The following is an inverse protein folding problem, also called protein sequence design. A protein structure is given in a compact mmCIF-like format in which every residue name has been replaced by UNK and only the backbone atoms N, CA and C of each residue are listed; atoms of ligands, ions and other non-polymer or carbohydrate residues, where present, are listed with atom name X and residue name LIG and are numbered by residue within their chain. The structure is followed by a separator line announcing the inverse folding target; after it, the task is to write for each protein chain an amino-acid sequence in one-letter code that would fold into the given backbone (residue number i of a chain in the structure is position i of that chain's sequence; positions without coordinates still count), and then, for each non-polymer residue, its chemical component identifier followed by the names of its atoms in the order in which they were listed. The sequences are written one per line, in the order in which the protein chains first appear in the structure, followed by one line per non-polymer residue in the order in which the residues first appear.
data_IF_965116624169
#
_entry.id   IF_965116624169
#
_cell.length_a   1.000
_cell.length_b   1.000
_cell.length_c   1.000
_cell.angle_alpha   90.00
_cell.angle_beta   90.00
_cell.angle_gamma   90.00
#
_symmetry.space_group_name_H-M   'P 1'
#
loop_
_entity.id
_entity.type
_entity.pdbx_description
1 polymer ?
#
# COMPACT_ATOMS: atom_id res chain seq x y z
N UNK A 1 -0.79 -7.42 -6.48
CA UNK A 1 -0.04 -5.94 -5.84
C UNK A 1 0.56 -6.59 -5.28
N UNK A 2 1.98 -6.25 -4.63
CA UNK A 2 3.23 -7.11 -3.98
C UNK A 2 2.92 -5.95 -2.48
N UNK A 3 2.65 -6.25 -1.81
CA UNK A 3 3.32 -5.66 -0.24
C UNK A 3 4.23 -6.52 1.00
N UNK A 4 4.30 -5.65 1.37
CA UNK A 4 5.41 -6.15 2.87
C UNK A 4 4.70 -6.97 3.63
N UNK A 5 5.19 -7.70 4.30
CA UNK A 5 4.10 -8.92 5.22
C UNK A 5 3.62 -8.15 6.29
N UNK A 6 3.55 -6.74 6.87
CA UNK A 6 2.97 -6.53 7.82
C UNK A 6 2.11 -5.74 7.76
N UNK A 7 2.18 -5.47 6.00
CA UNK A 7 0.43 -4.62 5.21
C UNK A 7 -0.42 -5.09 5.94
N UNK A 8 -1.51 -3.99 6.29
CA UNK A 8 -2.90 -4.57 6.81
C UNK A 8 -3.96 -3.52 6.29
N UNK A 9 -3.69 -2.62 4.99
CA UNK A 9 -4.87 -1.61 4.44
C UNK A 9 -5.24 -1.86 4.05
N UNK A 10 -5.49 -3.35 3.22
CA UNK A 10 -6.07 -3.98 1.95
C UNK A 10 -7.68 -3.21 1.58
N UNK A 11 -8.52 -3.01 2.38
CA UNK A 11 -9.61 -2.69 2.36
C UNK A 11 -9.78 -1.29 1.92
N UNK A 12 -8.95 -0.24 2.32
CA UNK A 12 -8.06 1.16 1.76
C UNK A 12 -8.03 0.80 0.57
N UNK A 13 -7.36 0.27 -0.01
CA UNK A 13 -6.97 -0.11 -1.61
C UNK A 13 -8.39 -0.41 -1.97
N UNK A 14 -8.87 -1.33 -2.17
CA UNK A 14 -10.04 -1.96 -2.56
C UNK A 14 -11.19 -0.43 -2.75
N UNK A 15 -10.89 0.77 -1.77
CA UNK A 15 -11.88 1.89 -1.85
C UNK A 15 -11.94 2.68 -3.28
N UNK A 16 -10.39 2.75 -3.80
CA UNK A 16 -10.21 2.96 -5.65
C UNK A 16 -10.38 2.48 -6.57
N UNK A 17 -10.50 0.95 -6.59
CA UNK A 17 -11.05 0.19 -7.22
C UNK A 17 -12.18 -0.27 -7.92
N UNK A 18 -12.50 -0.33 -9.18
CA UNK A 18 -13.17 0.04 -10.00
C UNK A 18 -13.98 -1.35 -9.93
N UNK A 19 -15.22 -1.81 -10.32
CA UNK A 19 -15.86 -3.06 -9.93
C UNK A 19 -15.76 -4.35 -11.16
N UNK A 20 -15.18 -4.10 -12.04
CA UNK A 20 -14.57 -4.34 -13.32
C UNK A 20 -13.16 -4.78 -13.17
N UNK A 21 -12.44 -4.82 -12.09
CA UNK A 21 -11.06 -4.40 -12.30
C UNK A 21 -10.85 -5.44 -10.62
N UNK A 22 -10.09 -6.32 -10.69
CA UNK A 22 -9.67 -7.23 -9.29
C UNK A 22 -8.41 -6.95 -8.95
N UNK A 23 -8.44 -6.83 -7.47
CA UNK A 23 -7.37 -6.75 -7.10
C UNK A 23 -6.51 -7.88 -6.49
N UNK A 24 -5.47 -8.32 -6.64
CA UNK A 24 -5.24 -9.50 -5.91
C UNK A 24 -4.00 -8.55 -5.08
N UNK A 25 -3.89 -9.45 -3.67
CA UNK A 25 -2.52 -8.69 -2.87
C UNK A 25 -2.04 -10.02 -2.23
N UNK A 26 -0.72 -9.61 -2.52
CA UNK A 26 0.39 -10.79 -2.17
C UNK A 26 1.15 -10.31 -1.42
N UNK A 27 2.07 -10.59 -0.19
CA UNK A 27 2.42 -10.07 0.87
C UNK A 27 4.28 -10.92 0.54
N UNK A 28 5.40 -10.34 1.18
CA UNK A 28 6.92 -10.93 1.09
C UNK A 28 6.68 -11.94 2.37
N UNK A 29 7.51 -12.72 2.49
CA UNK A 29 7.72 -13.28 3.81
C UNK A 29 8.06 -12.38 4.69
N UNK A 30 7.67 -12.88 5.78
CA UNK A 30 7.39 -12.46 7.28
C UNK A 30 9.24 -12.66 7.15
N UNK A 31 9.57 -11.38 8.00
CA UNK A 31 10.99 -11.10 8.43
C UNK A 31 10.43 -10.22 10.30
N UNK A 32 11.29 -10.77 11.18
CA UNK A 32 11.21 -10.18 12.49
C UNK A 32 11.93 -9.25 12.45
N UNK A 33 11.73 -7.95 12.06
CA UNK A 33 12.85 -6.77 11.96
C UNK A 33 11.58 -5.59 11.73
N UNK A 34 11.88 -4.88 12.86
CA UNK A 34 10.95 -3.40 12.99
C UNK A 34 11.23 -2.45 11.45
N UNK A 35 10.20 -1.32 11.77
CA UNK A 35 10.05 -0.81 10.56
C UNK A 35 11.23 -0.25 10.26
N UNK A 36 12.31 0.09 9.62
CA UNK A 36 13.71 0.67 9.85
C UNK A 36 14.27 0.44 7.78
N UNK A 37 15.11 1.26 8.28
CA UNK A 37 15.86 1.20 6.39
C UNK A 37 16.68 -0.24 6.65
N UNK A 38 16.91 -0.94 7.48
CA UNK A 38 17.02 -2.72 7.17
C UNK A 38 15.89 -3.11 6.56
N UNK A 39 14.61 -3.08 7.28
CA UNK A 39 13.69 -3.96 6.70
C UNK A 39 13.56 -3.46 5.80
N UNK A 40 13.39 -1.92 5.24
CA UNK A 40 12.75 -1.66 3.97
C UNK A 40 14.13 -2.53 2.92
N UNK A 41 14.87 -2.51 2.91
CA UNK A 41 16.17 -3.43 2.01
C UNK A 41 15.67 -5.02 2.23
N UNK A 42 15.45 -5.32 2.99
CA UNK A 42 15.33 -6.78 3.50
C UNK A 42 13.67 -7.20 2.50
N UNK A 43 12.98 -6.47 2.57
CA UNK A 43 11.56 -6.60 1.85
C UNK A 43 11.40 -6.14 0.33
N UNK A 44 12.45 -5.23 0.07
CA UNK A 44 12.86 -4.50 -1.42
C UNK A 44 13.78 -5.73 -2.48
N UNK A 45 14.37 -6.38 -1.84
CA UNK A 45 15.20 -7.67 -2.21
C UNK A 45 14.71 -8.29 -3.65
N UNK A 46 15.29 -8.08 -5.08
CA UNK A 46 14.93 -8.37 -5.76
C UNK A 46 13.98 -10.10 -6.06
N UNK A 47 15.36 -10.42 -5.41
CA UNK A 47 14.95 -12.40 -5.33
C UNK A 47 13.39 -12.25 -5.05
N UNK A 48 13.18 -11.66 -3.44
CA UNK A 48 12.09 -11.82 -2.48
C UNK A 48 10.96 -11.19 -3.62
N UNK A 49 11.04 -10.11 -4.08
CA UNK A 49 10.06 -9.42 -5.27
C UNK A 49 9.78 -10.26 -6.30
N UNK A 50 10.83 -10.72 -6.51
CA UNK A 50 10.59 -11.60 -8.18
C UNK A 50 9.58 -13.05 -7.60
N UNK A 51 10.03 -14.01 -6.24
CA UNK A 51 9.28 -14.71 -5.91
C UNK A 51 7.61 -14.19 -5.64
N UNK A 52 7.56 -13.37 -5.02
CA UNK A 52 5.96 -12.24 -4.68
C UNK A 52 5.21 -11.96 -6.18
N UNK A 53 5.89 -11.99 -7.40
CA UNK A 53 5.15 -11.23 -8.24
C UNK A 53 5.09 -13.01 -9.28
N UNK A 54 5.85 -13.78 -9.23
CA UNK A 54 5.82 -15.18 -9.87
C UNK A 54 4.30 -15.39 -8.98
N UNK A 55 4.00 -15.70 -7.75
CA UNK A 55 3.16 -15.99 -6.81
C UNK A 55 1.57 -15.64 -7.85
N UNK A 56 1.45 -13.56 -8.17
CA UNK A 56 0.71 -13.36 -8.47
C UNK A 56 -0.02 -14.06 -10.33
N UNK A 57 1.47 -14.34 -11.09
CA UNK A 57 0.90 -15.32 -12.21
C UNK A 57 -0.14 -16.08 -12.62
N UNK A 58 -0.26 -16.45 -11.48
CA UNK A 58 -1.43 -17.56 -11.32
C UNK A 58 -2.88 -17.13 -11.55
N UNK A 59 -3.00 -15.77 -11.30
CA UNK A 59 -3.97 -14.93 -11.33
C UNK A 59 -3.76 -13.83 -13.24
N UNK A 60 -3.15 -14.30 -13.38
CA UNK A 60 -2.68 -13.29 -15.29
C UNK A 60 -2.98 -12.08 -14.88
N UNK A 61 -2.07 -11.26 -13.69
CA UNK A 61 -2.28 -9.86 -13.78
C UNK A 61 -2.00 -9.37 -15.37
N UNK A 62 -2.73 -8.00 -15.30
CA UNK A 62 -2.16 -6.45 -16.36
C UNK A 62 -1.19 -5.88 -16.27
N UNK A 63 -1.07 -5.99 -14.82
CA UNK A 63 -0.16 -4.95 -14.30
C UNK A 63 0.02 -5.41 -12.59
N UNK A 64 1.56 -4.88 -12.06
CA UNK A 64 2.03 -5.47 -10.82
C UNK A 64 2.50 -3.84 -10.23
N UNK A 65 1.95 -3.59 -9.27
CA UNK A 65 2.47 -2.66 -8.24
C UNK A 65 3.11 -3.42 -6.88
N UNK A 66 4.43 -2.60 -6.47
CA UNK A 66 4.55 -2.71 -5.10
C UNK A 66 4.45 -2.11 -4.56
N UNK A 67 3.49 -1.96 -3.30
CA UNK A 67 2.64 -1.30 -2.00
C UNK A 67 3.42 -1.13 -1.17
N UNK A 68 5.29 -0.54 -1.24
CA UNK A 68 5.80 0.02 0.08
C UNK A 68 6.82 1.29 -0.45
N UNK A 69 6.27 1.95 -0.07
CA UNK A 69 6.78 2.90 0.21
C UNK A 69 8.24 3.28 0.44
N UNK A 70 8.93 2.40 1.61
CA UNK A 70 10.44 2.69 2.38
C UNK A 70 11.16 1.53 1.33
N UNK A 71 10.23 0.55 0.94
CA UNK A 71 10.94 -0.41 0.08
C UNK A 71 11.15 0.08 -1.58
N UNK A 72 10.94 0.86 -1.55
CA UNK A 72 11.17 1.48 -3.21
C UNK A 72 11.63 2.59 -3.40
N UNK A 73 11.70 3.44 -2.15
CA UNK A 73 13.17 4.31 -2.21
C UNK A 73 14.80 4.37 -1.80
N UNK A 74 14.76 2.89 -0.67
CA UNK A 74 15.59 2.95 -0.20
C UNK A 74 17.00 2.25 -0.69
N UNK A 75 17.10 2.13 -2.14
CA UNK A 75 18.25 2.10 -3.04
C UNK A 75 18.27 3.46 -3.81
N UNK A 76 17.47 4.36 -3.33
CA UNK A 76 17.70 5.48 -4.05
C UNK A 76 16.67 5.19 -5.88
N UNK A 77 16.83 6.37 -6.66
CA UNK A 77 16.18 6.46 -7.81
C UNK A 77 16.38 5.43 -8.83
N UNK A 78 18.23 4.75 -8.71
CA UNK A 78 18.79 3.82 -9.58
C UNK A 78 17.98 2.55 -9.37
N UNK A 79 18.07 2.47 -7.53
CA UNK A 79 17.09 1.19 -6.94
C UNK A 79 16.18 0.72 -7.26
N UNK A 80 15.41 1.96 -7.71
CA UNK A 80 13.71 1.73 -7.76
C UNK A 80 13.69 1.59 -9.03
N UNK A 81 14.40 2.31 -10.18
CA UNK A 81 14.13 1.86 -11.53
C UNK A 81 14.93 0.32 -11.54
N UNK A 82 15.60 -0.41 -11.48
CA UNK A 82 16.39 -1.71 -11.06
C UNK A 82 15.31 -2.60 -10.64
N UNK A 83 14.69 -1.92 -9.60
CA UNK A 83 13.52 -2.83 -9.23
C UNK A 83 12.36 -3.53 -9.98
N UNK A 84 11.92 -2.19 -10.23
CA UNK A 84 11.04 -2.36 -11.67
C UNK A 84 10.91 -3.01 -12.51
N UNK A 85 12.02 -2.92 -12.92
CA UNK A 85 12.56 -3.93 -14.39
C UNK A 85 12.71 -5.21 -13.80
N UNK A 86 13.26 -5.12 -12.43
CA UNK A 86 13.41 -6.79 -12.15
C UNK A 86 11.95 -7.22 -12.03
N UNK A 87 10.80 -6.67 -11.39
CA UNK A 87 9.28 -7.02 -11.36
C UNK A 87 8.94 -7.25 -12.39
N UNK A 88 9.14 -6.38 -13.57
CA UNK A 88 8.96 -6.52 -15.02
C UNK A 88 9.07 -7.71 -15.53
N UNK A 89 10.45 -8.11 -15.42
CA UNK A 89 11.34 -9.40 -16.31
C UNK A 89 10.56 -10.49 -15.56
N UNK A 90 10.11 -10.34 -13.92
CA UNK A 90 9.50 -11.91 -13.10
C UNK A 90 7.77 -12.02 -13.65
N UNK A 91 7.25 -10.92 -14.21
CA UNK A 91 5.49 -10.63 -14.39
C UNK A 91 5.45 -10.95 -15.49
N UNK A 92 6.33 -10.56 -16.27
CA UNK A 92 5.97 -10.26 -17.59
C UNK A 92 4.88 -9.39 -18.22
N UNK A 93 4.68 -7.88 -17.21
CA UNK A 93 3.76 -7.35 -17.46
C UNK A 93 4.34 -6.01 -16.79
N UNK A 94 4.43 -4.66 -17.54
CA UNK A 94 3.94 -3.52 -16.49
C UNK A 94 4.00 -3.66 -15.17
N UNK A 95 5.47 -3.03 -14.27
CA UNK A 95 5.35 -3.00 -12.99
C UNK A 95 5.87 -1.53 -12.97
N UNK A 96 5.52 -1.46 -11.49
CA UNK A 96 5.74 0.16 -10.79
C UNK A 96 5.28 -0.27 -9.81
N UNK A 97 6.22 1.13 -8.46
CA UNK A 97 5.95 1.19 -7.45
C UNK A 97 5.24 2.20 -6.57
N UNK A 98 5.51 2.34 -5.21
CA UNK A 98 5.12 3.53 -4.75
C UNK A 98 5.91 4.49 -5.18
N UNK A 99 7.07 4.76 -5.01
CA UNK A 99 7.90 6.26 -5.20
C UNK A 99 8.03 6.42 -6.08
N UNK A 100 8.13 5.60 -7.58
CA UNK A 100 7.59 5.30 -8.77
C UNK A 100 6.53 6.50 -8.93
N UNK A 101 5.48 5.74 -8.51
CA UNK A 101 4.06 6.25 -8.80
C UNK A 101 3.33 7.20 -8.23
N UNK A 102 4.55 8.10 -7.11
CA UNK A 102 4.44 9.26 -6.24
C UNK A 102 5.38 10.21 -7.25
N UNK A 103 6.41 9.79 -7.63
CA UNK A 103 6.98 11.10 -9.00
C UNK A 103 6.11 11.46 -10.13
N UNK A 104 6.02 10.28 -10.78
CA UNK A 104 4.53 10.24 -11.87
C UNK A 104 3.57 11.43 -11.24
N UNK A 105 2.62 11.29 -10.10
CA UNK A 105 1.88 12.01 -10.24
C UNK A 105 2.10 13.65 -9.46
N UNK A 106 3.24 13.68 -9.22
CA UNK A 106 3.99 14.79 -9.14
C UNK A 106 4.47 15.35 -10.30
N UNK A 107 4.90 14.90 -11.22
CA UNK A 107 4.52 15.28 -12.58
C UNK A 107 3.51 15.96 -13.34
N UNK A 108 2.55 15.16 -12.76
CA UNK A 108 0.86 15.25 -13.54
C UNK A 108 0.86 16.51 -12.68
N UNK A 109 0.65 16.74 -11.49
CA UNK A 109 0.71 17.77 -11.04
C UNK A 109 1.25 19.71 -11.51
N UNK A 110 2.43 19.05 -11.81
CA UNK A 110 3.27 20.41 -11.85
C UNK A 110 3.98 20.48 -10.85
N UNK A 111 3.67 19.63 -9.05
CA UNK A 111 4.12 20.09 -8.47
C UNK A 111 6.01 19.59 -7.90
N UNK A 112 6.14 20.52 -7.55
CA UNK A 112 8.18 20.24 -7.29
C UNK A 112 8.27 20.94 -5.57
N UNK A 113 7.83 21.25 -5.08
CA UNK A 113 8.15 21.60 -3.48
C UNK A 113 6.65 20.80 -2.92
N UNK A 114 6.86 20.04 -1.73
CA UNK A 114 5.78 19.70 -1.03
C UNK A 114 5.92 19.43 0.42
N UNK A 115 5.48 19.67 0.96
CA UNK A 115 5.58 19.59 2.60
C UNK A 115 5.22 17.86 2.77
N UNK A 116 6.37 17.14 3.69
CA UNK A 116 6.18 15.73 3.86
C UNK A 116 5.53 15.35 5.34
N UNK A 117 4.82 14.40 5.30
CA UNK A 117 4.18 13.92 6.60
C UNK A 117 4.69 11.91 6.22
N UNK A 118 5.06 11.35 7.60
CA UNK A 118 5.91 9.94 7.74
C UNK A 118 5.38 9.62 8.81
N UNK A 119 5.18 8.40 9.24
CA UNK A 119 5.10 7.91 10.30
C UNK A 119 6.36 7.40 10.68
N UNK A 120 7.38 7.24 10.49
CA UNK A 120 8.39 6.64 10.40
C UNK A 120 9.53 7.34 11.40
N UNK A 121 10.37 6.91 11.69
CA UNK A 121 12.00 7.43 12.28
C UNK A 121 12.43 8.47 11.86
N UNK A 122 13.30 9.34 12.40
CA UNK A 122 13.93 10.22 11.50
C UNK A 122 14.96 9.84 10.40
N UNK A 123 15.57 8.46 10.47
CA UNK A 123 16.50 8.07 9.78
C UNK A 123 15.96 7.87 8.18
N UNK A 124 14.47 7.24 8.44
CA UNK A 124 13.84 6.77 7.31
C UNK A 124 13.33 7.80 6.64
N UNK A 125 12.90 8.78 7.24
CA UNK A 125 12.21 9.92 7.13
C UNK A 125 12.85 10.39 5.78
N UNK A 126 14.65 10.78 6.26
CA UNK A 126 15.26 11.51 5.72
C UNK A 126 15.78 10.88 4.28
N UNK A 127 15.72 9.43 4.77
CA UNK A 127 15.73 8.60 3.18
C UNK A 127 15.16 8.96 2.24
N UNK A 128 13.61 9.53 2.18
CA UNK A 128 12.84 9.62 2.15
C UNK A 128 13.26 10.96 1.18
N UNK A 129 13.58 12.06 2.31
CA UNK A 129 13.87 13.54 1.42
C UNK A 129 15.49 13.31 0.49
N UNK A 130 15.70 12.79 1.13
CA UNK A 130 16.91 12.50 -0.09
C UNK A 130 16.92 11.76 -1.06
N UNK A 131 16.13 10.96 -1.00
CA UNK A 131 15.60 10.19 -2.81
C UNK A 131 14.52 11.43 -3.32
N UNK A 132 13.72 12.27 -2.90
CA UNK A 132 13.18 12.93 -3.51
C UNK A 132 13.74 14.15 -4.33
N UNK A 133 14.63 15.11 -3.23
CA UNK A 133 16.07 15.63 -3.80
C UNK A 133 16.77 15.39 -4.99
N UNK A 134 16.63 13.67 -5.00
CA UNK A 134 17.48 13.24 -6.58
C UNK A 134 16.67 13.34 -7.36
N UNK A 135 15.49 13.62 -7.21
CA UNK A 135 14.50 13.52 -8.06
C UNK A 135 14.04 14.80 -8.78
N UNK A 136 14.50 16.09 -7.92
CA UNK A 136 14.39 17.01 -8.48
C UNK A 136 13.29 17.49 -7.30
N UNK A 137 12.70 16.99 -6.22
CA UNK A 137 11.52 17.37 -5.79
C UNK A 137 12.20 18.05 -4.48
N UNK A 138 11.58 19.23 -3.82
CA UNK A 138 12.31 19.76 -2.62
C UNK A 138 11.57 19.74 -1.42
N UNK A 139 11.58 19.20 -0.47
CA UNK A 139 10.74 19.43 1.00
C UNK A 139 10.65 20.51 1.65
N UNK A 140 9.51 21.23 1.88
CA UNK A 140 9.25 22.68 2.18
C UNK A 140 9.14 22.68 3.70
N UNK A 141 8.62 21.29 4.14
CA UNK A 141 8.05 20.95 5.56
C UNK A 141 8.12 19.57 5.84
N UNK A 142 8.18 19.39 7.15
CA UNK A 142 8.36 18.02 7.10
C UNK A 142 7.34 17.45 8.81
N UNK A 143 7.14 16.10 9.07
CA UNK A 143 6.41 15.89 10.23
C UNK A 143 6.30 14.50 10.04
N UNK A 144 6.97 14.15 11.43
CA UNK A 144 6.97 12.22 11.92
C UNK A 144 6.74 12.09 13.00
N UNK A 145 6.04 10.49 12.95
CA UNK A 145 5.36 10.19 14.31
C UNK A 145 6.50 9.44 15.04
N UNK A 146 7.67 8.93 14.50
CA UNK A 146 9.26 8.09 14.88
C UNK A 146 8.42 6.25 15.30
N UNK A 147 7.39 5.79 14.58
CA UNK A 147 7.02 4.50 14.63
C UNK A 147 7.83 3.43 13.83
N UNK A 148 8.10 2.12 14.76
CA UNK A 148 8.48 1.42 14.82
C UNK A 148 7.76 0.01 14.38
N UNK A 149 6.58 0.33 14.72
CA UNK A 149 5.49 -0.60 14.79
C UNK A 149 4.18 -0.23 14.55
N UNK A 150 3.12 -1.17 14.21
CA UNK A 150 1.75 -0.26 14.18
C UNK A 150 1.49 0.57 13.91
N UNK A 151 1.90 0.70 11.96
CA UNK A 151 1.64 1.89 11.49
C UNK A 151 0.22 2.23 11.22
N UNK A 152 -0.60 0.87 10.86
CA UNK A 152 -1.91 0.69 10.35
C UNK A 152 -2.79 1.30 12.14
N UNK A 153 -2.28 1.57 13.05
CA UNK A 153 -2.97 2.00 14.11
C UNK A 153 -3.41 3.09 14.66
N UNK A 154 -2.31 4.08 13.41
CA UNK A 154 -2.80 5.54 13.70
C UNK A 154 -3.89 6.03 12.90
N UNK A 155 -4.18 6.80 14.16
CA UNK A 155 -5.84 7.32 13.83
C UNK A 155 -5.75 8.23 12.80
N UNK A 156 -6.70 8.49 12.23
CA UNK A 156 -6.71 9.50 10.74
C UNK A 156 -6.93 10.69 11.38
N UNK A 157 -6.98 11.42 12.96
CA UNK A 157 -6.87 12.56 13.72
C UNK A 157 -5.34 13.00 13.91
N UNK A 158 -4.69 12.02 13.90
CA UNK A 158 -2.88 12.06 13.92
C UNK A 158 -2.26 12.52 12.72
N UNK A 159 -3.35 11.67 11.23
CA UNK A 159 -2.61 11.79 10.51
C UNK A 159 -3.28 13.71 9.85
N UNK A 160 -3.87 13.71 10.12
CA UNK A 160 -4.61 15.64 9.79
C UNK A 160 -3.44 16.60 10.78
N UNK A 161 -3.75 16.38 11.79
CA UNK A 161 -2.56 17.08 13.28
C UNK A 161 -1.23 16.74 12.31
N UNK A 162 -0.80 16.11 12.09
CA UNK A 162 0.40 16.30 11.41
C UNK A 162 0.87 16.86 9.69
N UNK A 163 -0.56 16.80 9.78
CA UNK A 163 -0.33 17.26 7.66
C UNK A 163 -0.48 19.05 8.44
N UNK A 164 -0.85 19.30 8.91
CA UNK A 164 -1.00 21.14 9.61
C UNK A 164 0.23 21.40 9.77
N UNK A 165 0.77 20.21 10.33
CA UNK A 165 2.14 20.67 11.02
C UNK A 165 3.21 21.08 9.73
N UNK A 166 3.23 19.76 9.27
CA UNK A 166 4.36 19.70 8.25
C UNK A 166 4.10 20.69 6.86
N UNK A 167 3.01 21.45 6.77
CA UNK A 167 2.74 22.72 5.76
C UNK A 167 2.98 23.93 6.38
N UNK A 168 4.58 24.23 6.25
CA UNK A 168 5.23 25.35 6.62
C UNK A 168 5.38 26.34 5.20
N UNK A 169 4.60 27.12 5.08
CA UNK A 169 4.99 28.20 3.64
C UNK A 169 4.66 27.77 2.39
N UNK A 170 4.78 28.03 1.42
CA UNK A 170 4.28 27.33 0.21
C UNK A 170 4.72 26.19 -0.55
N UNK A 171 4.01 25.60 0.10
CA UNK A 171 3.93 24.23 -1.39
C UNK A 171 3.02 23.55 -2.40
N UNK A 172 3.19 23.03 -3.24
CA UNK A 172 2.55 22.38 -4.03
C UNK A 172 1.80 21.70 -4.06
N UNK A 173 2.14 20.53 -3.46
CA UNK A 173 1.27 19.84 -2.72
C UNK A 173 1.61 19.25 -1.17
N UNK A 174 0.91 18.47 -0.77
CA UNK A 174 1.16 17.41 0.75
C UNK A 174 1.59 15.73 -0.11
N UNK A 175 2.82 15.34 0.63
CA UNK A 175 2.23 14.28 0.64
C UNK A 175 2.58 13.24 1.89
N UNK A 176 1.80 12.18 2.12
CA UNK A 176 1.52 11.14 3.02
C UNK A 176 2.20 10.11 2.38
N UNK A 177 3.48 9.73 3.30
CA UNK A 177 4.18 8.74 2.96
C UNK A 177 3.61 7.82 3.81
N UNK A 178 4.37 6.18 3.63
CA UNK A 178 3.39 5.08 4.26
C UNK A 178 2.61 4.70 3.54
N UNK A 179 2.45 2.97 3.07
CA UNK A 179 1.35 2.38 2.62
C UNK A 179 0.30 1.68 3.70
N UNK A 180 1.17 1.75 4.87
CA UNK A 180 0.25 1.37 6.03
C UNK A 180 -0.39 2.26 6.96
N UNK A 181 -0.11 3.51 6.63
CA UNK A 181 -0.75 4.41 7.05
C UNK A 181 -2.39 4.87 6.66
N UNK A 182 -3.38 5.10 8.05
CA UNK A 182 -4.82 5.05 6.99
C UNK A 182 -4.50 6.16 6.45
N UNK A 183 -5.54 6.43 5.04
CA UNK A 183 -5.23 8.16 4.40
C UNK A 183 -6.24 8.66 4.22
N UNK A 184 -7.39 7.50 3.23
CA UNK A 184 -8.27 7.60 2.99
C UNK A 184 -9.35 8.79 2.75
N UNK A 185 -10.18 8.72 4.27
CA UNK A 185 -10.50 9.64 4.82
C UNK A 185 -10.06 10.85 4.76
N UNK A 186 -8.64 11.10 5.18
CA UNK A 186 -8.26 12.38 5.35
C UNK A 186 -7.83 13.53 4.18
N UNK A 187 -7.88 12.34 3.02
CA UNK A 187 -7.43 13.61 1.53
C UNK A 187 -8.40 14.32 1.83
N UNK A 188 -9.56 14.32 0.93
CA UNK A 188 -11.10 15.36 1.14
C UNK A 188 -11.14 16.36 2.03
N UNK A 189 -10.73 16.35 3.35
CA UNK A 189 -10.61 17.28 4.64
C UNK A 189 -9.61 17.82 4.37
N UNK A 190 -8.32 17.48 4.22
CA UNK A 190 -6.95 17.87 4.10
C UNK A 190 -6.96 19.09 2.56
N UNK A 191 -7.10 18.33 1.70
CA UNK A 191 -7.68 19.17 0.46
C UNK A 191 -8.71 20.39 0.59
N UNK A 192 -9.77 19.94 1.41
CA UNK A 192 -10.63 21.34 1.40
C UNK A 192 -9.97 22.48 2.64
N UNK A 193 -9.11 22.43 3.53
CA UNK A 193 -8.66 22.67 4.82
C UNK A 193 -7.09 23.33 3.83
N UNK A 194 -6.14 22.88 3.39
CA UNK A 194 -5.38 23.17 2.75
C UNK A 194 -5.10 23.90 1.46
N UNK A 195 -5.70 23.65 0.88
CA UNK A 195 -6.53 24.25 -0.38
C UNK A 195 -5.18 24.19 -1.15
N UNK A 196 -4.47 23.12 -1.22
CA UNK A 196 -3.08 22.27 -2.08
C UNK A 196 -3.82 20.62 -2.36
N UNK A 197 -3.37 19.65 -3.54
CA UNK A 197 -3.56 18.34 -3.48
C UNK A 197 -2.79 17.82 -2.40
N UNK A 198 -3.55 16.77 -2.32
CA UNK A 198 -3.15 16.16 -1.08
C UNK A 198 -2.90 14.80 -1.97
N UNK A 199 -1.81 14.34 -2.10
CA UNK A 199 -1.71 13.00 -2.26
C UNK A 199 -1.09 11.57 -0.60
N UNK A 200 -1.49 10.84 -1.39
CA UNK A 200 -0.72 9.19 -0.23
C UNK A 200 -0.23 8.67 -1.12
N UNK A 201 0.84 7.45 -0.01
CA UNK A 201 1.49 6.35 -0.75
C UNK A 201 0.05 5.38 -1.54
N UNK A 202 -0.60 4.99 -0.96
CA UNK A 202 -1.85 4.20 -1.51
C UNK A 202 -2.24 4.57 -2.85
N UNK A 203 -2.99 6.18 -2.23
CA UNK A 203 -3.30 6.51 -3.60
C UNK A 203 -2.74 6.67 -5.04
N UNK A 204 -1.41 7.17 -4.70
CA UNK A 204 -0.80 7.34 -6.09
C UNK A 204 -0.46 5.87 -6.49
N UNK A 205 -0.09 5.15 -5.66
CA UNK A 205 0.31 3.25 -6.25
C UNK A 205 -0.89 2.88 -6.78
N UNK A 206 -2.18 2.92 -6.39
CA UNK A 206 -3.76 2.63 -6.79
C UNK A 206 -3.94 4.06 -8.61
N UNK A 207 -3.83 4.83 -8.66
CA UNK A 207 -3.57 6.05 -9.35
C UNK A 207 -2.90 5.06 -10.71
N UNK A 208 -1.57 5.32 -10.25
CA UNK A 208 -0.62 5.11 -11.19
C UNK A 208 -0.97 3.05 -12.25
N UNK A 209 -1.32 2.63 -11.42
CA UNK A 209 -1.94 1.16 -11.35
C UNK A 209 -3.15 1.20 -12.82
N UNK A 210 -3.29 1.56 -11.87
CA UNK A 210 -5.52 1.93 -12.52
C UNK A 210 -4.82 2.44 -14.62
N UNK A 211 -4.38 3.52 -13.81
CA UNK A 211 -3.89 4.68 -15.12
C UNK A 211 -3.23 3.47 -16.39
N UNK A 212 -2.27 3.05 -16.30
CA UNK A 212 -2.02 1.67 -17.06
C UNK A 212 -3.23 0.85 -17.47
N UNK A 213 -3.98 0.10 -17.12
CA UNK A 213 -4.64 -0.35 -17.33
C UNK A 213 -5.72 0.80 -18.56
N UNK A 214 -5.71 1.94 -18.60
CA UNK A 214 -6.76 2.75 -18.69
C UNK A 214 -8.00 2.66 -18.13
N UNK A 215 -8.26 2.60 -16.59
CA UNK A 215 -9.52 2.65 -15.92
C UNK A 215 -9.04 3.79 -14.67
N UNK A 216 -10.11 4.44 -14.39
CA UNK A 216 -9.90 5.40 -13.69
C UNK A 216 -10.75 4.60 -12.08
N UNK A 217 -9.64 5.70 -10.95
CA UNK A 217 -10.39 4.79 -9.60
C UNK A 217 -11.71 5.37 -9.33
N UNK A 218 -12.22 4.79 -8.51
CA UNK A 218 -13.97 5.22 -8.21
C UNK A 218 -14.44 6.15 -6.50
N UNK A 219 -15.12 6.68 -6.42
CA UNK A 219 -15.13 7.49 -5.69
C UNK A 219 -15.35 9.13 -6.06
N UNK A 220 -16.09 9.77 -5.94
CA UNK A 220 -16.19 11.72 -5.98
C UNK A 220 -15.50 11.78 -5.11
N UNK A 221 -14.74 13.12 -4.93
CA UNK A 221 -14.61 13.82 -3.80
C UNK A 221 -12.66 12.82 -3.42
N UNK A 222 -12.26 11.75 -4.12
CA UNK A 222 -11.03 11.43 -3.18
C UNK A 222 -9.43 12.06 -3.65
N UNK A 223 -9.85 13.10 -3.99
CA UNK A 223 -8.52 13.96 -3.92
C UNK A 223 -8.36 14.72 -5.69
N UNK A 224 -7.67 15.99 -5.70
CA UNK A 224 -7.55 16.43 -6.42
C UNK A 224 -6.56 16.13 -7.62
N UNK A 225 -6.02 14.77 -7.39
CA UNK A 225 -4.89 13.82 -8.34
C UNK A 225 -6.07 13.12 -9.16
N UNK A 226 -7.75 12.67 -8.85
CA UNK A 226 -8.48 11.62 -8.96
C UNK A 226 -9.43 12.08 -9.97
N UNK A 227 -9.33 13.78 -9.62
CA UNK A 227 -10.20 14.40 -10.16
C UNK A 227 -10.31 15.06 -11.32
N UNK A 228 -8.79 14.85 -11.96
CA UNK A 228 -8.03 15.15 -13.32
C UNK A 228 -8.45 14.24 -14.38
N UNK A 229 -9.46 14.22 -15.17
CA UNK A 229 -10.14 13.65 -16.08
C UNK A 229 -8.79 14.25 -17.14
N UNK A 230 -8.05 13.44 -18.35
CA UNK A 230 -7.60 13.75 -19.60
C UNK A 230 -7.97 15.22 -20.10
N UNK A 231 -7.35 16.03 -20.60
CA UNK A 231 -8.16 16.91 -20.96
C UNK A 231 -8.50 16.49 -22.40
N UNK A 232 -9.12 15.94 -22.56
CA UNK A 232 -9.86 15.26 -23.71
C UNK A 232 -11.15 15.25 -23.44
N UNK A 233 -11.63 15.19 -22.40
CA UNK A 233 -12.90 14.24 -21.89
C UNK A 233 -13.60 16.06 -21.16
N UNK A 234 -12.91 16.59 -20.72
CA UNK A 234 -13.73 18.10 -20.18
C UNK A 234 -14.90 18.79 -20.64
N UNK A 235 -15.98 17.79 -21.50
CA UNK A 235 -16.82 18.66 -22.12
C UNK A 235 -18.36 18.40 -21.67
N UNK A 236 -18.50 17.28 -20.66
CA UNK A 236 -19.42 16.96 -20.20
C UNK A 236 -20.03 16.88 -18.66
N UNK A 237 -18.66 17.48 -18.02
CA UNK A 237 -19.18 18.23 -16.38
C UNK A 237 -20.04 19.63 -16.31
N UNK A 238 -19.54 20.77 -17.62
CA UNK A 238 -19.93 22.02 -17.42
C UNK A 238 -21.58 22.24 -17.36
N UNK A 239 -22.22 21.07 -17.74
CA UNK A 239 -23.65 21.19 -17.97
C UNK A 239 -24.83 20.52 -17.02
N UNK A 240 -23.99 19.90 -15.64
CA UNK A 240 -24.40 19.46 -14.52
C UNK A 240 -24.70 20.55 -13.74
N UNK A 241 -23.84 21.78 -13.88
CA UNK A 241 -23.54 22.66 -12.43
C UNK A 241 -24.63 24.18 -13.29
N UNK A 242 -24.97 24.29 -14.47
CA UNK A 242 -25.75 25.20 -15.25
C UNK A 242 -27.43 24.74 -15.54
N UNK A 243 -27.77 23.17 -15.02
CA UNK A 243 -28.85 22.18 -14.65
C UNK A 243 -29.41 22.54 -13.86
N UNK A 244 -28.81 22.60 -12.83
CA UNK A 244 -29.38 22.75 -11.45
C UNK A 244 -30.52 24.46 -11.16
N UNK A 245 -31.71 24.27 -11.82
CA UNK A 245 -32.80 25.35 -11.70
C UNK A 245 -33.56 24.54 -9.83
N UNK A 246 -33.70 25.67 -9.11
CA UNK A 246 -34.26 25.00 -7.80
C UNK A 246 -35.54 24.77 -7.92
N UNK A 247 -36.05 24.07 -7.51
CA UNK A 247 -37.49 23.23 -7.90
C UNK A 247 -38.75 24.77 -7.41
N UNK A 248 -39.52 24.95 -8.68
CA UNK A 248 -40.06 26.28 -7.85
C UNK A 248 -41.44 25.81 -7.05
N UNK A 249 -41.70 26.57 -6.90
CA UNK A 249 -42.85 26.04 -5.46
C UNK A 249 -44.05 24.55 -5.64
N UNK A 250 -43.64 23.88 -4.35
CA UNK A 250 -44.73 22.93 -3.97
C UNK A 250 -45.54 22.51 -5.18
N UNK A 251 -45.43 21.72 -5.72
CA UNK A 251 -47.05 20.43 -6.64
C UNK A 251 -47.07 19.66 -5.31
N UNK A 252 -48.35 19.47 -4.39
CA UNK A 252 -48.68 18.75 -3.68
C UNK A 252 -48.83 17.02 -4.93
N UNK A 253 -47.97 15.89 -4.39
CA UNK A 253 -47.53 14.47 -5.02
C UNK A 253 -48.25 14.09 -3.66
N UNK A 254 -49.79 13.97 -4.20
CA UNK A 254 -50.44 12.66 -3.38
C UNK A 254 -49.95 11.38 -3.67
N UNK A 255 -49.57 10.82 -2.60
CA UNK A 255 -48.52 9.72 -2.34
C UNK A 255 -49.92 8.83 -2.37
N UNK A 256 -50.06 8.05 -3.14
CA UNK A 256 -51.16 6.42 -3.31
C UNK A 256 -50.63 5.73 -1.80
N UNK A 257 -51.88 5.74 -1.20
CA UNK A 257 -52.05 4.91 0.11
C UNK A 257 -51.32 3.58 0.17
N UNK A 258 -49.93 3.35 1.05
CA UNK A 258 -50.02 2.16 0.95
C UNK A 258 -50.17 1.01 1.79
N UNK A 259 -50.79 0.23 0.79
CA UNK A 259 -51.82 -1.31 1.25
C UNK A 259 -50.84 -2.08 2.32
N UNK A 260 -51.39 -2.00 4.11
CA UNK A 260 -50.70 -2.70 4.42
C UNK A 260 -50.36 -3.67 4.39
N UNK A 261 -49.12 -4.58 4.37
CA UNK A 261 -48.36 -5.46 4.47
C UNK A 261 -49.60 -6.62 5.42
N UNK A 262 -50.01 -7.47 5.14
CA UNK A 262 -50.41 -9.08 6.26
C UNK A 262 -49.42 -8.88 7.26
N UNK A 263 -50.40 -8.84 8.74
CA UNK A 263 -49.11 -9.28 9.47
C UNK A 263 -48.53 -10.43 9.77
N UNK A 264 -47.32 -10.04 10.05
CA UNK A 264 -45.99 -11.30 10.17
C UNK A 264 -46.70 -12.39 11.71
N UNK A 265 -46.99 -13.55 10.45
CA UNK A 265 -47.26 -14.39 11.74
C UNK A 265 -46.07 -14.96 12.55
N UNK A 266 -46.05 -14.59 13.80
CA UNK A 266 -45.02 -15.26 15.00
C UNK A 266 -44.32 -16.74 14.54
N UNK A 267 -43.61 -17.22 14.49
CA UNK A 267 -42.66 -18.13 13.99
C UNK A 267 -43.16 -19.32 16.31
N UNK A 268 -43.78 -20.17 16.06
CA UNK A 268 -43.55 -20.69 17.28
C UNK A 268 -42.13 -21.14 18.00
N UNK A 269 -42.19 -21.53 19.15
CA UNK A 269 -41.13 -21.67 19.63
C UNK A 269 -40.72 -22.75 19.25
N UNK A 270 -38.81 -22.62 18.37
CA UNK A 270 -38.12 -23.64 18.05
C UNK A 270 -38.20 -24.62 19.30
N UNK A 271 -37.63 -25.94 19.15
CA UNK A 271 -38.07 -27.11 20.17
C UNK A 271 -36.39 -26.96 20.20
N UNK A 272 -35.95 -27.66 21.75
CA UNK A 272 -34.67 -27.25 22.24
C UNK A 272 -33.73 -28.27 21.64
N UNK A 273 -32.72 -28.16 20.88
CA UNK A 273 -32.06 -28.96 20.24
C UNK A 273 -31.09 -29.92 21.42
N UNK A 274 -31.87 -31.39 21.22
CA UNK A 274 -31.67 -32.32 22.11
C UNK A 274 -30.16 -32.42 22.37
N UNK A 275 -29.39 -33.34 23.80
CA UNK A 275 -27.75 -33.36 24.10
C UNK A 275 -27.36 -33.76 23.05
N UNK A 276 -26.17 -33.37 22.33
CA UNK A 276 -24.96 -34.26 21.17
C UNK A 276 -24.30 -35.14 21.72
N UNK A 277 -24.52 -36.52 21.31
CA UNK A 277 -23.85 -37.56 22.01
C UNK A 277 -22.48 -37.09 21.85
N UNK A 278 -21.59 -38.28 22.62
CA UNK A 278 -20.42 -38.40 23.26
C UNK A 278 -19.70 -38.13 22.29
N UNK A 279 -18.48 -37.01 22.28
CA UNK A 279 -17.34 -36.88 21.29
C UNK A 279 -16.50 -37.90 20.98
N UNK A 280 -16.44 -38.28 19.69
CA UNK A 280 -15.52 -39.22 19.16
C UNK A 280 -13.79 -39.40 19.50
N UNK A 281 -13.52 -39.74 20.56
CA UNK A 281 -11.77 -40.03 20.28
C UNK A 281 -11.57 -40.36 19.97
N UNK A 282 -10.01 -39.02 18.89
CA UNK A 282 -9.13 -39.30 18.12
C UNK A 282 -8.34 -41.14 18.36
N UNK A 283 -8.69 -41.95 16.97
CA UNK A 283 -7.89 -43.00 17.34
C UNK A 283 -6.07 -42.17 17.03
N UNK A 284 -5.63 -43.20 18.22
CA UNK A 284 -3.71 -43.34 18.16
C UNK A 284 -3.49 -43.82 17.37
N UNK A 285 -2.25 -43.16 16.42
CA UNK A 285 -1.83 -43.99 15.29
C UNK A 285 -0.82 -45.16 16.02
N UNK A 286 -1.00 -46.25 15.60
CA UNK A 286 0.13 -47.36 16.18
C UNK A 286 1.46 -47.18 15.24
N UNK A 287 2.33 -47.44 16.13
CA UNK A 287 3.71 -47.55 16.42
C UNK A 287 3.91 -48.89 15.22
N UNK A 288 4.95 -48.47 14.20
CA UNK A 288 5.43 -49.71 13.56
C UNK A 288 6.47 -49.16 13.62
N UNK A 289 7.54 -49.16 14.23
CA UNK A 289 9.13 -49.13 14.49
C UNK A 289 9.74 -50.15 13.40
N UNK A 290 10.10 -49.72 12.61
CA UNK A 290 11.00 -50.81 11.52
C UNK A 290 12.48 -50.27 12.05
N UNK A 291 13.53 -51.02 12.68
CA UNK A 291 14.50 -50.85 12.75
C UNK A 291 15.39 -50.83 11.64
N UNK A 292 16.11 -49.80 11.82
CA UNK A 292 17.62 -49.83 10.41
C UNK A 292 18.73 -49.49 11.64
N UNK A 293 19.77 -50.58 11.39
CA UNK A 293 20.87 -50.44 11.59
C UNK A 293 21.74 -48.81 11.25
N UNK A 294 22.48 -47.74 11.41
CA UNK A 294 23.52 -47.45 11.19
C UNK A 294 25.35 -47.86 10.96
N UNK A 295 25.05 -47.87 10.03
CA UNK A 295 26.87 -48.17 9.45
C UNK A 295 27.27 -47.27 8.68
N UNK A 296 28.54 -46.71 9.11
CA UNK A 296 29.60 -46.54 8.32
C UNK A 296 30.01 -44.74 8.76
N UNK A 297 30.96 -44.32 9.60
CA UNK A 297 32.21 -43.94 9.39
C UNK A 297 32.40 -42.41 8.36
N UNK A 298 32.26 -41.43 9.26
CA UNK A 298 33.05 -40.05 8.53
C UNK A 298 34.71 -39.77 8.78
N UNK A 299 35.29 -40.31 8.24
CA UNK A 299 36.07 -39.49 8.60
C UNK A 299 36.45 -38.10 8.37
N UNK A 300 37.88 -37.57 9.45
CA UNK A 300 37.66 -36.20 9.73
C UNK A 300 38.77 -35.45 7.83
N UNK A 301 38.07 -34.39 8.18
CA UNK A 301 38.94 -33.57 7.16
C UNK A 301 39.95 -32.91 7.76
N UNK A 302 41.50 -32.63 6.84
CA UNK A 302 42.25 -31.96 7.60
C UNK A 302 42.43 -30.90 7.87
N UNK A 303 43.40 -30.40 9.30
CA UNK A 303 43.46 -29.14 9.68
C UNK A 303 44.28 -28.32 8.30
N UNK A 304 43.64 -27.26 8.21
CA UNK A 304 44.23 -25.93 7.05
C UNK A 304 45.38 -25.08 7.96
N UNK A 305 46.61 -25.30 7.61
CA UNK A 305 47.88 -24.67 7.85
C UNK A 305 47.46 -22.84 7.88
N UNK A 306 47.85 -22.40 9.13
CA UNK A 306 47.92 -21.24 9.79
C UNK A 306 49.10 -20.80 8.53
N UNK A 307 48.57 -19.82 7.77
CA UNK A 307 49.12 -18.57 6.66
C UNK A 307 49.54 -16.97 7.54
N UNK A 308 50.72 -17.16 7.43
CA UNK A 308 51.42 -15.96 8.41
C UNK A 308 50.79 -14.73 7.72
N UNK A 309 50.25 -13.86 8.47
CA UNK A 309 50.39 -12.21 7.98
C UNK A 309 51.72 -11.36 7.57
N UNK A 310 51.95 -10.86 6.50
CA UNK A 310 53.51 -9.79 6.23
C UNK A 310 53.34 -8.94 7.25
N UNK A 311 54.17 -8.51 7.88
CA UNK A 311 54.67 -7.48 8.45
C UNK A 311 54.22 -6.03 7.71
N UNK A 312 54.28 -4.21 8.35
CA UNK A 312 53.69 -3.25 7.53
C UNK A 312 55.26 -2.78 7.38
N UNK A 313 55.28 -2.22 6.08
CA UNK A 313 56.54 -1.31 5.59
C UNK A 313 56.56 -0.39 6.24
N UNK A 314 57.99 0.55 6.65
CA UNK A 314 58.05 1.64 7.16
C UNK A 314 58.20 2.72 6.72
N UNK A 315 57.40 3.92 7.52
CA UNK A 315 57.19 5.58 7.03
C UNK A 315 58.22 5.80 5.99
N UNK A 316 58.17 6.61 5.06
CA UNK A 316 58.94 7.60 4.50
C UNK A 316 57.80 8.17 3.41
#
# INVERSE_FOLDING_TARGET
MVAPFDFALDRELWRWVPDDISLRVTRTPYVPVEVSLDLARLVSEHETLGEAVRALGASEPEVIAYACTSGSFVGGPVGERAMCEAMTRAGEVPSLTTTGALVEALEELGASRIALVTPYTESVTQALEDYLAEVGVTVTGRAFLGLTRHIWKVPYRSVVDMAREAVVGSADALFISCTNLPTYDAIPQLEAELRMPVLSANQVTMWAALRRLGAHAVGPYQGLLLDRREAGEAHYVRDVRDAYEPPGETREVSIPSIQALPPVVPMGPVAPIGPMGPAISPASPASSVSSVSPASSVEPLPESSTESLPEPLPDE
#
